data_IF_725886296557
#
_entry.id   IF_725886296557
#
_cell.length_a   1.000
_cell.length_b   1.000
_cell.length_c   1.000
_cell.angle_alpha   90.00
_cell.angle_beta   90.00
_cell.angle_gamma   90.00
#
_symmetry.space_group_name_H-M   'P 1'
#
loop_
_entity.id
_entity.type
_entity.pdbx_description
1 polymer ?
#
# COMPACT_ATOMS: atom_id res chain seq x y z
N UNK A 1 23.74 35.03 -43.12
CA UNK A 1 24.00 34.28 -41.74
C UNK A 1 22.96 33.49 -41.38
N UNK A 2 23.15 32.83 -40.33
CA UNK A 2 21.64 31.70 -39.84
C UNK A 2 21.15 31.79 -38.93
N UNK A 3 19.64 31.63 -39.16
CA UNK A 3 18.87 31.83 -38.64
C UNK A 3 18.55 30.62 -37.49
N UNK A 4 18.97 30.73 -36.26
CA UNK A 4 18.38 29.76 -35.50
C UNK A 4 18.41 30.19 -33.93
N UNK A 5 17.08 31.05 -33.60
CA UNK A 5 16.18 30.92 -32.43
C UNK A 5 16.17 29.54 -31.97
N UNK A 6 16.70 29.15 -31.14
CA UNK A 6 16.84 27.98 -30.28
C UNK A 6 15.60 27.82 -29.14
N UNK A 7 14.59 26.91 -29.71
CA UNK A 7 13.15 26.55 -29.02
C UNK A 7 13.56 25.52 -27.60
N UNK A 8 13.98 26.43 -26.78
CA UNK A 8 14.40 25.39 -25.43
C UNK A 8 12.65 26.27 -24.19
N UNK A 9 11.44 25.20 -24.93
CA UNK A 9 10.47 25.51 -24.08
C UNK A 9 10.68 24.68 -22.87
N UNK A 10 10.82 25.18 -21.80
CA UNK A 10 10.74 24.06 -20.79
C UNK A 10 9.29 24.24 -20.14
N UNK A 11 8.85 22.62 -20.47
CA UNK A 11 7.72 22.17 -19.67
C UNK A 11 7.89 20.95 -19.63
N UNK A 12 8.61 20.59 -18.42
CA UNK A 12 8.40 19.70 -17.23
C UNK A 12 6.84 19.74 -16.68
N UNK A 13 6.30 19.13 -17.45
CA UNK A 13 4.64 18.57 -17.07
C UNK A 13 4.49 18.15 -16.14
N UNK A 14 4.43 18.11 -14.82
CA UNK A 14 3.85 17.71 -14.11
C UNK A 14 3.85 16.29 -13.81
N UNK A 15 4.00 15.27 -12.98
CA UNK A 15 3.83 14.38 -12.89
C UNK A 15 2.39 14.68 -11.53
N UNK A 16 1.19 14.46 -12.56
CA UNK A 16 0.09 14.48 -12.16
C UNK A 16 -0.85 13.32 -12.46
N UNK A 17 -0.70 11.79 -12.04
CA UNK A 17 -0.81 11.06 -11.58
C UNK A 17 -0.70 10.18 -9.94
N UNK A 18 -0.71 11.48 -9.16
CA UNK A 18 -1.23 10.97 -7.76
C UNK A 18 -2.73 11.38 -7.83
N UNK A 19 -3.78 10.07 -7.73
CA UNK A 19 -4.57 10.49 -7.19
C UNK A 19 -5.95 9.44 -8.17
N UNK A 20 -5.51 8.38 -8.72
CA UNK A 20 -6.18 6.54 -8.21
C UNK A 20 -6.00 6.29 -7.06
N UNK A 21 -6.29 6.88 -5.81
CA UNK A 21 -6.41 6.68 -4.56
C UNK A 21 -7.40 6.35 -3.71
N UNK A 22 -8.13 4.36 -5.18
CA UNK A 22 -8.70 3.38 -4.46
C UNK A 22 -7.56 2.66 -3.39
N UNK A 23 -6.70 3.69 -2.33
CA UNK A 23 -6.23 3.32 -1.46
C UNK A 23 -6.72 2.29 -0.28
N UNK A 24 -6.22 1.09 -0.43
CA UNK A 24 -7.11 0.05 0.48
C UNK A 24 -6.50 0.75 1.65
N UNK A 25 -7.35 0.73 3.07
CA UNK A 25 -7.20 0.96 4.26
C UNK A 25 -6.46 0.44 4.97
N UNK A 26 -6.18 0.67 6.25
CA UNK A 26 -6.08 -0.37 7.41
C UNK A 26 -6.95 -2.13 7.44
N UNK A 27 -8.42 -1.30 7.29
CA UNK A 27 -9.34 -2.45 7.50
C UNK A 27 -9.71 -3.03 6.57
N UNK A 28 -9.28 -2.76 5.05
CA UNK A 28 -9.00 -3.61 4.04
C UNK A 28 -7.70 -4.70 4.25
N UNK A 29 -6.82 -4.14 4.43
CA UNK A 29 -5.24 -4.72 4.58
C UNK A 29 -6.25 -6.33 5.95
N UNK A 30 -6.81 -5.60 7.18
CA UNK A 30 -6.96 -6.46 8.31
C UNK A 30 -7.73 -7.59 7.47
N UNK A 31 -8.92 -7.51 6.98
CA UNK A 31 -9.59 -8.47 6.35
C UNK A 31 -9.23 -9.57 4.89
N UNK A 32 -7.89 -9.04 4.66
CA UNK A 32 -7.28 -9.72 3.39
C UNK A 32 -6.09 -10.74 4.07
N UNK A 33 -5.74 -10.03 5.56
CA UNK A 33 -4.75 -11.26 6.32
C UNK A 33 -5.31 -12.88 6.43
N UNK A 34 -4.75 -13.61 5.97
CA UNK A 34 -4.78 -14.77 6.12
C UNK A 34 -4.02 -16.11 6.48
N UNK A 35 -4.41 -17.77 6.39
CA UNK A 35 -2.84 -18.24 6.97
C UNK A 35 -1.91 -18.11 6.04
N UNK A 36 -1.71 -17.61 4.52
CA UNK A 36 -0.50 -17.38 3.88
C UNK A 36 -0.26 -16.26 3.80
N UNK A 37 -0.79 -15.13 4.49
CA UNK A 37 0.07 -14.03 4.71
C UNK A 37 1.45 -14.10 5.61
N UNK A 38 2.49 -13.26 5.28
CA UNK A 38 3.77 -13.45 5.61
C UNK A 38 4.43 -12.17 5.56
N UNK A 39 5.30 -11.74 6.61
CA UNK A 39 5.74 -10.37 6.21
C UNK A 39 6.65 -9.94 4.81
N UNK A 40 6.93 -11.34 4.03
CA UNK A 40 7.13 -11.09 2.80
C UNK A 40 6.30 -11.40 1.68
N UNK A 41 4.85 -12.03 1.91
CA UNK A 41 4.20 -12.45 1.01
C UNK A 41 2.72 -11.79 1.88
N UNK A 42 3.10 -10.27 1.44
CA UNK A 42 1.44 -9.25 2.09
C UNK A 42 0.40 -9.32 0.66
N UNK A 43 -0.14 -9.04 1.29
CA UNK A 43 -1.73 -9.22 0.55
C UNK A 43 -1.49 -7.79 -0.20
N UNK A 44 -2.07 -7.33 -1.32
CA UNK A 44 -2.26 -6.32 -2.06
C UNK A 44 -2.58 -4.93 -1.84
N UNK A 45 -3.42 -5.16 -0.24
CA UNK A 45 -4.32 -4.42 0.35
C UNK A 45 -3.48 -3.85 1.59
N UNK A 46 -2.34 -4.59 1.65
CA UNK A 46 -0.94 -4.37 3.00
C UNK A 46 -0.03 -3.96 2.65
N UNK A 47 0.38 -3.32 0.72
CA UNK A 47 1.83 -3.77 0.25
C UNK A 47 2.13 -1.85 0.31
N UNK A 48 0.73 -1.29 1.01
CA UNK A 48 1.37 0.53 0.86
C UNK A 48 1.08 1.11 2.76
N UNK A 49 1.04 -0.22 3.03
CA UNK A 49 0.79 0.19 4.77
C UNK A 49 2.60 0.09 5.42
N UNK A 50 2.92 0.67 6.71
CA UNK A 50 4.61 0.18 7.50
C UNK A 50 4.52 -1.63 7.61
N UNK A 51 5.79 -2.14 7.93
CA UNK A 51 6.00 -3.09 8.09
C UNK A 51 5.32 -3.23 9.73
N UNK A 52 5.56 -2.04 10.64
CA UNK A 52 4.74 -2.07 12.00
C UNK A 52 3.35 -2.61 12.09
N UNK A 53 2.83 -1.47 11.17
CA UNK A 53 1.36 -1.73 11.01
C UNK A 53 1.23 -2.98 10.45
N UNK A 54 1.46 -3.67 9.67
CA UNK A 54 1.21 -5.01 9.07
C UNK A 54 1.42 -5.87 10.30
N UNK A 55 2.59 -6.17 10.97
CA UNK A 55 2.91 -6.94 11.57
C UNK A 55 2.06 -6.46 13.19
N UNK A 56 1.31 -5.28 13.36
CA UNK A 56 0.27 -5.23 14.10
C UNK A 56 -0.99 -5.95 13.67
N UNK A 57 -1.34 -5.68 12.75
CA UNK A 57 -2.47 -6.33 12.17
C UNK A 57 -2.61 -8.10 11.92
N UNK A 58 -1.58 -8.60 11.34
CA UNK A 58 -1.11 -9.33 11.08
C UNK A 58 -0.96 -10.81 13.00
N UNK A 59 -0.37 -10.09 13.76
CA UNK A 59 -0.73 -10.55 15.27
C UNK A 59 -1.84 -10.54 15.64
N UNK A 60 -2.75 -9.60 15.50
CA UNK A 60 -4.29 -9.42 15.66
C UNK A 60 -5.09 -10.39 15.32
N UNK A 61 -4.64 -10.54 13.69
CA UNK A 61 -5.08 -12.14 13.22
C UNK A 61 -5.02 -13.26 13.98
N UNK A 62 -3.66 -13.58 14.17
CA UNK A 62 -3.14 -14.84 14.70
C UNK A 62 -3.42 -14.92 16.04
N UNK A 63 -4.09 -14.26 16.90
CA UNK A 63 -4.90 -13.99 18.24
C UNK A 63 -5.94 -14.32 17.95
N UNK A 64 -6.52 -13.49 17.25
CA UNK A 64 -7.99 -14.50 16.78
C UNK A 64 -8.28 -15.67 16.20
N UNK A 65 -7.28 -15.97 15.06
CA UNK A 65 -7.68 -17.78 14.96
C UNK A 65 -7.16 -18.29 15.66
N UNK A 66 -6.14 -18.12 16.60
CA UNK A 66 -5.47 -19.06 18.18
C UNK A 66 -6.25 -19.65 18.46
N UNK A 67 -7.46 -19.22 18.47
CA UNK A 67 -8.89 -19.88 19.83
C UNK A 67 -8.33 -18.96 21.23
N UNK A 68 -7.15 -18.04 21.19
CA UNK A 68 -6.90 -17.92 22.68
C UNK A 68 -8.29 -16.89 23.06
N UNK A 69 -9.37 -16.22 22.05
CA UNK A 69 -9.62 -15.65 22.56
C UNK A 69 -11.41 -16.58 22.32
N UNK A 70 -11.98 -16.99 23.09
CA UNK A 70 -13.36 -17.51 23.31
C UNK A 70 -14.08 -16.99 22.79
N UNK A 71 -15.25 -17.39 22.28
CA UNK A 71 -16.58 -16.08 21.43
C UNK A 71 -16.86 -16.19 22.84
N UNK A 72 -17.66 -14.95 22.55
CA UNK A 72 -18.59 -14.19 23.95
C UNK A 72 -20.23 -14.88 23.56
#
# INVERSE_FOLDING_TARGET
>A
MRTRHTLTATAAVLLALTGCSSGYTADDCAAAIDDTSTKTNRPVECQDISDEDYETLHLAYIIRNSGVVPPS
#
